data_IF_691053317489
#
_entry.id   IF_691053317489
#
_cell.length_a   1.000
_cell.length_b   1.000
_cell.length_c   1.000
_cell.angle_alpha   90.00
_cell.angle_beta   90.00
_cell.angle_gamma   90.00
#
_symmetry.space_group_name_H-M   'P 1'
#
loop_
_entity.id
_entity.type
_entity.pdbx_description
1 polymer ?
#
# COMPACT_ATOMS: atom_id res chain seq x y z
N UNK A 1 -25.70 -8.85 -30.87
CA UNK A 1 -25.43 -8.00 -29.70
C UNK A 1 -24.22 -7.86 -30.12
N UNK A 2 -24.52 -6.48 -29.65
CA UNK A 2 -22.75 -5.45 -29.49
C UNK A 2 -21.85 -6.51 -28.82
N UNK A 3 -20.79 -6.04 -29.60
CA UNK A 3 -19.43 -6.77 -29.46
C UNK A 3 -18.81 -6.17 -28.36
N UNK A 4 -18.29 -7.05 -27.10
CA UNK A 4 -17.28 -6.12 -26.15
C UNK A 4 -16.35 -5.12 -27.36
N UNK A 5 -16.49 -3.37 -26.33
CA UNK A 5 -15.21 -2.78 -26.80
C UNK A 5 -14.86 -2.00 -25.86
N UNK A 6 -13.55 -1.54 -25.72
CA UNK A 6 -12.83 -0.42 -25.09
C UNK A 6 -12.75 0.67 -26.42
N UNK A 7 -13.07 1.53 -25.55
CA UNK A 7 -12.26 3.07 -25.97
C UNK A 7 -11.29 3.84 -25.25
N UNK A 8 -10.74 4.20 -25.40
CA UNK A 8 -9.45 5.24 -24.75
C UNK A 8 -9.62 6.39 -25.69
N UNK A 9 -9.86 7.60 -25.42
CA UNK A 9 -9.82 8.79 -26.02
C UNK A 9 -9.04 10.04 -25.21
N UNK A 10 -8.52 10.54 -25.78
CA UNK A 10 -7.76 11.65 -25.13
C UNK A 10 -8.15 13.61 -26.42
N UNK A 11 -8.07 14.32 -25.28
CA UNK A 11 -8.36 15.66 -25.98
C UNK A 11 -7.11 16.36 -26.37
N UNK A 12 -5.73 15.49 -26.85
CA UNK A 12 -4.93 15.89 -27.28
C UNK A 12 -4.20 16.49 -28.57
N UNK A 13 -3.47 17.14 -28.99
CA UNK A 13 -2.93 17.38 -30.39
C UNK A 13 -3.41 16.86 -31.74
N UNK A 14 -3.86 15.76 -31.62
CA UNK A 14 -3.71 14.33 -32.50
C UNK A 14 -2.90 14.55 -33.51
N UNK A 15 -2.79 13.65 -34.57
CA UNK A 15 -1.58 13.70 -35.25
C UNK A 15 -2.60 13.66 -36.86
N UNK A 16 -1.37 13.74 -38.01
CA UNK A 16 -1.36 13.93 -39.03
C UNK A 16 -1.79 12.81 -39.69
N UNK A 17 -2.27 12.14 -40.94
CA UNK A 17 -2.17 10.95 -41.43
C UNK A 17 -1.02 10.11 -41.61
N UNK A 18 -0.22 10.71 -41.84
CA UNK A 18 1.10 10.36 -41.64
C UNK A 18 1.86 10.28 -40.60
N UNK A 19 1.43 11.05 -39.53
CA UNK A 19 2.26 11.01 -38.52
C UNK A 19 1.39 9.29 -37.52
N UNK A 20 0.22 8.97 -38.22
CA UNK A 20 -0.95 7.91 -37.45
C UNK A 20 -0.49 6.61 -38.58
N UNK A 21 -0.12 6.77 -39.31
CA UNK A 21 0.76 5.23 -40.54
C UNK A 21 1.77 4.83 -39.84
N UNK A 22 3.10 6.10 -39.49
CA UNK A 22 4.41 6.46 -38.85
C UNK A 22 3.55 5.82 -37.02
N UNK A 23 2.54 5.90 -36.89
CA UNK A 23 2.37 5.75 -35.35
C UNK A 23 1.73 4.36 -35.53
N UNK A 24 1.70 3.63 -36.31
CA UNK A 24 1.13 2.10 -36.73
C UNK A 24 2.69 1.52 -37.01
N UNK A 25 3.24 1.89 -37.41
CA UNK A 25 4.45 1.13 -37.73
C UNK A 25 5.04 0.64 -36.53
N UNK A 26 5.61 -0.61 -36.45
CA UNK A 26 6.50 -1.39 -35.12
C UNK A 26 7.60 -0.75 -35.22
N UNK A 27 8.20 -0.37 -33.87
CA UNK A 27 9.26 0.61 -33.88
C UNK A 27 9.73 2.08 -34.18
N UNK A 28 8.34 2.54 -34.49
CA UNK A 28 8.86 3.87 -35.15
C UNK A 28 9.75 5.13 -34.89
N UNK A 29 10.27 4.87 -33.52
CA UNK A 29 10.67 5.76 -32.63
C UNK A 29 12.04 5.31 -32.12
N UNK A 30 13.06 5.62 -32.23
CA UNK A 30 14.24 5.60 -32.25
C UNK A 30 14.95 5.45 -30.68
N UNK A 31 15.46 4.67 -29.90
CA UNK A 31 15.61 4.88 -28.42
C UNK A 31 16.86 6.00 -28.08
N UNK A 32 17.71 6.99 -29.04
CA UNK A 32 18.25 7.53 -28.74
C UNK A 32 18.41 8.61 -29.52
N UNK A 33 17.11 8.80 -29.73
CA UNK A 33 16.83 10.24 -30.00
C UNK A 33 16.20 11.03 -28.83
N UNK A 34 16.90 12.20 -28.95
CA UNK A 34 16.78 13.32 -27.70
C UNK A 34 15.22 13.86 -27.62
N UNK A 35 14.76 13.72 -25.73
CA UNK A 35 13.32 14.08 -26.26
C UNK A 35 12.75 15.03 -25.44
N UNK A 36 11.62 15.63 -25.81
CA UNK A 36 10.94 16.46 -25.05
C UNK A 36 10.75 16.64 -23.78
N UNK A 37 11.19 17.41 -23.09
CA UNK A 37 10.83 17.41 -21.37
C UNK A 37 9.25 17.08 -21.04
N UNK A 38 8.66 16.06 -20.45
CA UNK A 38 7.76 15.26 -20.52
C UNK A 38 6.93 13.82 -20.81
N UNK A 39 8.01 13.43 -21.55
CA UNK A 39 7.99 12.46 -22.72
C UNK A 39 8.07 11.23 -21.79
N UNK A 40 6.65 10.64 -21.71
CA UNK A 40 6.45 9.73 -21.08
C UNK A 40 6.86 8.15 -21.85
N UNK A 41 7.18 8.18 -22.98
CA UNK A 41 7.42 7.41 -24.58
C UNK A 41 8.46 6.90 -24.27
N UNK A 42 9.14 5.86 -25.16
CA UNK A 42 10.82 5.48 -25.58
C UNK A 42 10.64 4.50 -26.93
N UNK A 43 10.00 3.87 -26.68
CA UNK A 43 10.36 2.66 -28.09
C UNK A 43 9.45 2.99 -29.10
N UNK A 44 8.49 3.92 -29.05
CA UNK A 44 7.70 3.94 -30.14
C UNK A 44 6.58 2.34 -29.96
N UNK A 45 6.61 0.97 -29.29
CA UNK A 45 6.06 0.31 -29.34
C UNK A 45 4.54 0.34 -28.24
N UNK A 46 4.30 1.06 -27.26
CA UNK A 46 3.33 0.76 -26.23
C UNK A 46 2.04 0.69 -27.00
N UNK A 47 1.66 1.72 -28.16
CA UNK A 47 0.32 1.60 -28.36
C UNK A 47 -0.32 0.22 -29.11
N UNK A 48 0.66 -0.04 -29.79
CA UNK A 48 1.26 -1.45 -30.56
C UNK A 48 0.44 -2.94 -29.71
N UNK A 49 1.68 -2.65 -29.12
CA UNK A 49 1.80 -3.85 -28.11
C UNK A 49 0.99 -4.13 -26.47
N UNK A 50 -0.09 -2.67 -26.11
CA UNK A 50 -0.29 -2.90 -25.23
C UNK A 50 -1.81 -3.68 -26.27
N UNK A 51 -2.07 -2.94 -27.20
CA UNK A 51 -3.40 -3.19 -28.22
C UNK A 51 -3.87 -4.76 -27.92
N UNK A 52 -2.44 -4.85 -28.88
CA UNK A 52 -2.43 -6.39 -29.08
C UNK A 52 -2.49 -7.35 -28.19
N UNK A 53 -1.84 -6.73 -27.07
CA UNK A 53 -1.48 -7.61 -25.40
C UNK A 53 -3.40 -8.21 -24.82
N UNK A 54 -4.35 -7.00 -25.35
CA UNK A 54 -5.53 -7.29 -24.83
C UNK A 54 -6.58 -7.31 -25.75
N UNK A 55 -6.66 -7.20 -27.01
CA UNK A 55 -7.24 -7.23 -27.99
C UNK A 55 -6.55 -8.00 -29.20
N UNK A 56 -7.84 -8.60 -30.25
CA UNK A 56 -6.93 -9.35 -31.59
C UNK A 56 -7.58 -7.80 -32.74
N UNK A 57 -8.15 -6.85 -32.46
CA UNK A 57 -8.67 -5.57 -33.34
C UNK A 57 -8.41 -4.48 -32.50
N UNK A 58 -7.76 -3.79 -33.51
CA UNK A 58 -7.74 -2.41 -32.76
C UNK A 58 -7.85 -1.50 -33.78
N UNK A 59 -8.38 -0.17 -33.31
CA UNK A 59 -8.45 1.14 -34.09
C UNK A 59 -7.89 2.24 -33.96
N UNK A 60 -7.61 3.30 -34.16
CA UNK A 60 -6.80 4.28 -33.79
C UNK A 60 -8.03 5.46 -34.88
N UNK A 61 -8.15 6.31 -34.27
CA UNK A 61 -8.83 7.33 -34.61
C UNK A 61 -8.32 8.98 -34.28
N UNK A 62 -7.88 9.61 -35.11
CA UNK A 62 -7.69 10.93 -34.77
C UNK A 62 -7.90 12.43 -36.04
N UNK A 63 -7.85 13.33 -35.48
CA UNK A 63 -8.53 14.54 -35.41
C UNK A 63 -7.09 15.34 -35.04
N UNK A 64 -6.22 16.14 -36.36
CA UNK A 64 -5.62 17.49 -35.31
C UNK A 64 -6.03 19.20 -36.28
N UNK A 65 -5.90 19.88 -35.52
CA UNK A 65 -6.14 21.23 -36.09
C UNK A 65 -6.17 21.73 -37.73
N UNK A 66 -5.38 20.96 -37.89
CA UNK A 66 -5.30 21.44 -39.42
C UNK A 66 -5.78 20.21 -40.68
N UNK A 67 -7.15 19.61 -40.07
CA UNK A 67 -7.45 18.89 -40.50
C UNK A 67 -8.70 18.72 -40.31
N UNK A 68 -9.99 18.97 -41.64
CA UNK A 68 -11.17 18.99 -41.28
C UNK A 68 -11.94 18.19 -41.34
N UNK A 69 -11.40 16.03 -41.40
CA UNK A 69 -11.54 14.72 -41.64
C UNK A 69 -10.72 13.99 -40.33
N UNK A 70 -11.72 13.28 -39.29
CA UNK A 70 -11.08 12.67 -38.69
C UNK A 70 -10.40 10.91 -39.42
N UNK A 71 -8.89 11.14 -39.44
CA UNK A 71 -8.70 9.52 -39.75
C UNK A 71 -8.33 8.28 -39.08
N UNK A 72 -8.24 7.74 -40.15
CA UNK A 72 -8.69 6.13 -39.30
C UNK A 72 -7.42 4.95 -39.60
N UNK A 73 -6.65 4.33 -38.73
CA UNK A 73 -5.88 3.03 -39.24
C UNK A 73 -6.19 1.89 -38.17
N UNK A 74 -6.63 0.45 -39.05
CA UNK A 74 -6.77 -0.29 -38.07
C UNK A 74 -6.30 -1.39 -38.55
N UNK A 75 -5.63 -2.05 -37.31
CA UNK A 75 -5.17 -3.72 -37.29
C UNK A 75 -6.35 -4.95 -36.72
N UNK A 76 -6.13 -5.99 -37.60
CA UNK A 76 -7.12 -6.98 -37.14
C UNK A 76 -5.92 -8.12 -37.10
N UNK A 77 -5.60 -8.88 -36.52
CA UNK A 77 -4.78 -10.33 -35.90
C UNK A 77 -5.46 -11.01 -36.90
N UNK A 78 -6.72 -11.55 -36.79
CA UNK A 78 -7.48 -12.58 -37.57
C UNK A 78 -7.04 -12.31 -38.80
N UNK A 79 -7.06 -10.91 -39.86
CA UNK A 79 -6.68 -10.92 -40.72
C UNK A 79 -5.22 -11.43 -41.38
N UNK A 80 -4.67 -11.08 -40.37
CA UNK A 80 -2.51 -11.23 -40.31
C UNK A 80 -3.11 -13.03 -40.54
N UNK A 81 -3.37 -13.64 -39.40
CA UNK A 81 -3.62 -15.15 -39.32
C UNK A 81 -3.91 -15.85 -41.04
N UNK A 82 -4.59 -14.94 -41.24
CA UNK A 82 -5.52 -15.57 -42.31
C UNK A 82 -4.72 -15.27 -43.67
N UNK A 83 -3.81 -14.06 -44.14
CA UNK A 83 -3.24 -13.98 -45.43
C UNK A 83 -1.77 -13.83 -44.80
N UNK A 84 -1.33 -14.06 -44.15
CA UNK A 84 0.20 -13.98 -43.75
C UNK A 84 0.28 -12.62 -43.89
N UNK A 85 -0.36 -11.41 -43.88
CA UNK A 85 0.10 -9.79 -44.19
C UNK A 85 -0.76 -8.74 -43.39
N UNK A 86 0.29 -8.26 -43.00
CA UNK A 86 -0.05 -7.23 -42.03
C UNK A 86 -0.50 -5.93 -42.46
N UNK A 87 -1.78 -5.87 -43.42
CA UNK A 87 -2.48 -4.89 -43.77
C UNK A 87 -3.37 -4.15 -42.70
N UNK A 88 -2.68 -2.03 -43.17
CA UNK A 88 -2.96 -1.26 -42.96
C UNK A 88 -4.69 -0.96 -43.23
N UNK A 89 -5.67 -0.96 -42.46
CA UNK A 89 -6.89 -0.33 -43.15
C UNK A 89 -6.92 0.47 -42.68
N UNK A 90 -8.12 1.81 -43.67
CA UNK A 90 -8.31 3.08 -43.07
C UNK A 90 -9.86 3.00 -43.09
N UNK A 91 -10.54 2.24 -42.12
CA UNK A 91 -11.79 2.19 -42.26
C UNK A 91 -12.11 1.94 -40.60
N UNK A 92 -12.94 2.08 -40.11
CA UNK A 92 -13.92 1.74 -38.70
C UNK A 92 -14.72 0.21 -38.83
N UNK A 93 -13.99 -0.64 -37.64
CA UNK A 93 -15.33 -1.84 -37.78
C UNK A 93 -16.71 -1.37 -38.86
N UNK A 94 -17.57 -2.44 -38.78
CA UNK A 94 -19.21 -2.07 -39.34
C UNK A 94 -20.08 -1.69 -37.62
N UNK A 95 -19.33 -1.86 -36.60
CA UNK A 95 -20.35 -1.89 -35.23
C UNK A 95 -20.16 0.26 -35.17
N UNK A 96 -21.22 0.99 -35.83
CA UNK A 96 -20.79 2.34 -35.29
C UNK A 96 -20.22 2.40 -33.67
N UNK A 97 -19.69 3.36 -33.12
CA UNK A 97 -19.13 3.43 -32.08
C UNK A 97 -19.86 5.11 -31.82
N UNK A 98 -20.78 5.43 -31.27
CA UNK A 98 -21.83 6.61 -31.17
C UNK A 98 -20.88 7.80 -30.37
N UNK A 99 -19.88 7.49 -29.63
CA UNK A 99 -18.54 8.21 -28.62
C UNK A 99 -17.01 8.05 -29.41
N UNK A 100 -16.81 8.08 -30.51
CA UNK A 100 -15.63 8.40 -31.36
C UNK A 100 -15.58 9.85 -31.98
N UNK A 101 -16.56 10.79 -31.53
CA UNK A 101 -16.32 12.37 -32.44
C UNK A 101 -15.66 13.11 -31.41
N UNK A 102 -14.54 13.54 -31.79
CA UNK A 102 -13.89 15.25 -31.44
C UNK A 102 -14.46 16.57 -31.37
N UNK A 103 -14.24 17.47 -30.47
CA UNK A 103 -14.80 18.40 -30.45
C UNK A 103 -14.01 19.39 -31.24
N UNK A 104 -12.71 19.05 -31.58
CA UNK A 104 -11.74 19.88 -32.31
C UNK A 104 -10.36 19.02 -32.65
N UNK A 105 -10.17 18.23 -31.68
CA UNK A 105 -8.93 17.94 -31.71
C UNK A 105 -8.57 15.99 -30.79
N UNK A 106 -8.19 15.70 -31.12
CA UNK A 106 -7.95 14.14 -30.21
C UNK A 106 -7.51 12.81 -31.07
N UNK A 107 -7.19 11.97 -30.02
CA UNK A 107 -7.05 10.22 -30.51
C UNK A 107 -8.18 9.89 -29.59
N UNK A 108 -8.72 8.72 -30.17
CA UNK A 108 -9.13 7.57 -29.68
C UNK A 108 -8.85 5.98 -29.93
N UNK A 109 -8.69 5.52 -29.45
CA UNK A 109 -8.16 3.98 -29.79
C UNK A 109 -9.47 3.03 -29.18
N UNK A 110 -9.61 2.56 -30.34
CA UNK A 110 -10.61 1.29 -30.09
C UNK A 110 -10.21 -0.16 -30.11
N UNK A 111 -10.64 -1.10 -29.33
CA UNK A 111 -10.17 -2.09 -28.99
C UNK A 111 -11.37 -3.01 -28.94
N UNK A 112 -11.67 -4.28 -29.96
CA UNK A 112 -12.94 -4.49 -30.31
C UNK A 112 -11.49 -6.36 -30.57
N UNK A 113 -13.19 -7.20 -30.02
CA UNK A 113 -12.69 -8.54 -29.83
C UNK A 113 -11.42 -8.88 -28.44
N UNK A 114 -12.03 -8.20 -27.44
CA UNK A 114 -10.96 -8.46 -26.37
C UNK A 114 -11.22 -10.03 -25.91
N UNK A 115 -10.83 -10.93 -26.00
CA UNK A 115 -10.75 -11.95 -26.01
C UNK A 115 -10.10 -12.68 -24.82
N UNK A 116 -9.53 -11.50 -23.72
CA UNK A 116 -8.38 -11.71 -22.80
C UNK A 116 -9.21 -11.12 -21.42
N UNK A 117 -9.64 -10.51 -21.86
CA UNK A 117 -10.17 -9.63 -20.74
C UNK A 117 -11.17 -9.92 -20.15
N UNK A 118 -12.04 -10.83 -20.92
CA UNK A 118 -13.05 -11.41 -20.71
C UNK A 118 -13.26 -13.11 -21.23
N UNK A 119 -13.48 -14.07 -20.29
CA UNK A 119 -13.34 -15.36 -20.75
C UNK A 119 -14.16 -15.79 -21.91
N UNK A 120 -14.58 -16.65 -22.00
CA UNK A 120 -15.00 -17.83 -23.17
C UNK A 120 -16.53 -16.89 -23.58
N UNK A 121 -16.19 -15.81 -24.44
CA UNK A 121 -17.41 -14.40 -25.57
C UNK A 121 -18.52 -15.43 -25.55
N UNK A 122 -18.66 -16.89 -25.47
CA UNK A 122 -19.70 -17.61 -26.05
C UNK A 122 -20.92 -17.06 -24.86
N UNK A 123 -20.09 -17.31 -23.77
CA UNK A 123 -20.99 -17.69 -22.48
C UNK A 123 -21.94 -16.52 -22.38
N UNK A 124 -22.10 -14.67 -22.35
CA UNK A 124 -23.21 -14.37 -22.83
C UNK A 124 -23.80 -13.76 -21.57
N UNK A 125 -23.14 -14.39 -20.48
CA UNK A 125 -23.95 -14.29 -19.56
C UNK A 125 -23.73 -12.79 -18.53
N UNK A 126 -24.72 -12.71 -17.22
CA UNK A 126 -24.72 -11.67 -16.12
C UNK A 126 -23.08 -11.54 -15.56
N UNK A 127 -22.70 -12.77 -15.68
CA UNK A 127 -21.19 -12.99 -14.85
C UNK A 127 -20.15 -12.20 -15.69
N UNK A 128 -20.54 -12.72 -16.56
CA UNK A 128 -19.58 -11.73 -17.91
C UNK A 128 -19.09 -10.29 -17.78
N UNK A 129 -20.52 -9.77 -17.74
CA UNK A 129 -20.51 -8.23 -17.33
C UNK A 129 -20.08 -7.79 -15.91
N UNK A 130 -20.42 -8.33 -15.05
CA UNK A 130 -19.91 -7.83 -13.95
C UNK A 130 -18.65 -8.25 -13.53
N UNK A 131 -17.74 -9.45 -13.64
CA UNK A 131 -16.28 -9.03 -14.19
C UNK A 131 -15.26 -8.60 -15.07
N UNK A 132 -16.13 -7.89 -16.34
CA UNK A 132 -15.59 -6.70 -16.70
C UNK A 132 -15.64 -5.29 -16.05
N UNK A 133 -16.70 -5.20 -15.25
CA UNK A 133 -17.00 -4.02 -14.37
C UNK A 133 -16.34 -4.14 -13.36
N UNK A 134 -15.69 -4.81 -12.94
CA UNK A 134 -14.72 -5.14 -12.02
C UNK A 134 -13.39 -5.09 -12.44
N UNK A 135 -13.10 -5.11 -13.42
CA UNK A 135 -11.68 -4.90 -14.21
C UNK A 135 -11.60 -3.26 -14.42
N UNK A 136 -13.30 -2.84 -14.92
CA UNK A 136 -12.55 -0.86 -15.03
C UNK A 136 -12.46 -0.93 -13.81
N UNK A 137 -12.81 -0.97 -12.83
CA UNK A 137 -13.17 -0.66 -11.69
C UNK A 137 -11.65 -0.69 -10.68
N UNK A 138 -10.49 -2.01 -11.10
CA UNK A 138 -9.03 -2.13 -11.09
C UNK A 138 -8.28 -1.26 -11.87
N UNK A 139 -9.07 -1.12 -13.07
CA UNK A 139 -8.15 0.44 -13.98
C UNK A 139 -8.43 1.37 -13.78
N UNK A 140 -9.59 2.01 -13.04
CA UNK A 140 -9.81 3.07 -12.14
C UNK A 140 -8.71 3.60 -11.06
N UNK A 141 -8.75 2.84 -10.35
CA UNK A 141 -8.08 2.72 -9.14
C UNK A 141 -6.52 2.49 -9.11
N UNK A 142 -6.09 1.99 -10.45
CA UNK A 142 -4.76 1.73 -11.12
C UNK A 142 -4.44 3.23 -11.57
N UNK A 143 -5.18 4.00 -12.37
CA UNK A 143 -5.21 5.07 -12.72
C UNK A 143 -4.97 6.38 -11.72
N UNK A 144 -5.45 6.27 -10.71
CA UNK A 144 -5.71 7.10 -9.63
C UNK A 144 -4.43 7.04 -8.98
N UNK A 145 -3.92 5.72 -8.77
CA UNK A 145 -2.67 5.32 -7.97
C UNK A 145 -1.50 6.45 -8.96
N UNK A 146 -1.55 5.81 -10.01
CA UNK A 146 -0.03 5.99 -10.88
C UNK A 146 -0.06 7.24 -11.62
N UNK A 147 -1.08 8.03 -11.83
CA UNK A 147 -0.72 9.22 -12.27
C UNK A 147 -1.24 10.53 -11.15
N UNK A 148 -1.53 9.89 -9.94
CA UNK A 148 -2.15 10.82 -9.02
C UNK A 148 -1.25 12.21 -8.90
N UNK A 149 -0.44 12.67 -9.16
CA UNK A 149 0.48 14.05 -9.44
C UNK A 149 -0.07 14.73 -10.86
N UNK A 150 -0.54 14.03 -11.70
CA UNK A 150 -0.77 14.72 -12.58
C UNK A 150 -2.62 15.10 -12.49
N UNK A 151 -2.88 14.05 -11.60
CA UNK A 151 -4.10 14.44 -11.54
C UNK A 151 -4.23 15.39 -9.99
N UNK A 152 -3.52 15.74 -9.60
CA UNK A 152 -3.06 17.07 -8.34
C UNK A 152 -2.48 18.25 -9.15
N UNK A 153 -2.13 18.42 -9.94
CA UNK A 153 -1.24 19.40 -10.83
C UNK A 153 -2.30 20.31 -11.01
N UNK A 154 -1.95 21.82 -10.79
CA UNK A 154 -2.76 23.35 -11.52
C UNK A 154 -3.12 23.10 -13.01
N UNK A 155 -2.20 21.95 -13.71
CA UNK A 155 -2.57 22.25 -14.96
C UNK A 155 -3.54 20.63 -14.92
N UNK A 156 -4.34 20.34 -14.30
CA UNK A 156 -4.79 19.01 -13.77
C UNK A 156 -5.01 18.10 -14.91
N UNK A 157 -4.73 17.16 -15.11
CA UNK A 157 -5.30 15.97 -16.08
C UNK A 157 -6.42 15.42 -15.47
N UNK A 158 -7.58 15.35 -16.20
CA UNK A 158 -8.68 14.53 -15.83
C UNK A 158 -8.85 13.71 -17.08
N UNK A 159 -8.90 12.28 -15.48
CA UNK A 159 -9.40 10.61 -16.56
C UNK A 159 -10.92 10.32 -16.18
N UNK A 160 -11.32 10.00 -17.14
CA UNK A 160 -12.72 9.06 -16.67
C UNK A 160 -12.67 7.90 -16.95
N UNK A 161 -13.22 7.10 -16.29
CA UNK A 161 -13.95 5.59 -16.88
C UNK A 161 -15.27 5.36 -16.57
N UNK A 162 -15.88 5.55 -17.85
CA UNK A 162 -17.17 5.44 -18.10
C UNK A 162 -17.89 5.96 -17.79
N UNK A 163 -17.52 7.74 -17.36
CA UNK A 163 -18.05 8.81 -17.34
C UNK A 163 -17.93 9.21 -15.58
N UNK A 164 -16.99 8.54 -15.19
CA UNK A 164 -16.54 8.41 -13.62
C UNK A 164 -15.41 9.44 -13.32
N UNK A 165 -15.21 10.54 -12.93
CA UNK A 165 -13.75 11.09 -12.47
C UNK A 165 -13.50 10.07 -12.08
N UNK A 166 -11.86 9.54 -11.99
CA UNK A 166 -10.81 9.07 -11.13
C UNK A 166 -10.40 10.55 -10.50
N UNK A 167 -10.38 10.09 -9.13
CA UNK A 167 -9.97 10.70 -7.83
C UNK A 167 -8.42 10.76 -7.82
N UNK A 168 -7.17 11.34 -7.93
CA UNK A 168 -5.72 10.96 -7.12
C UNK A 168 -5.73 10.16 -5.99
N UNK A 169 -4.73 9.37 -5.98
CA UNK A 169 -4.59 9.03 -4.90
C UNK A 169 -3.20 8.92 -4.11
N UNK A 170 -3.10 10.12 -3.11
CA UNK A 170 -1.58 10.44 -2.65
C UNK A 170 -1.19 9.12 -1.79
N UNK A 171 0.07 8.33 -1.89
CA UNK A 171 0.45 7.41 -1.28
C UNK A 171 1.03 7.90 -0.04
N UNK A 172 1.43 9.35 -0.13
CA UNK A 172 2.56 9.92 0.97
C UNK A 172 1.27 11.02 1.70
N UNK A 173 -0.07 10.76 1.63
CA UNK A 173 -0.52 11.48 2.47
C UNK A 173 -0.15 13.18 3.03
N UNK A 174 0.39 13.87 1.88
CA UNK A 174 0.89 14.99 2.05
C UNK A 174 0.01 16.11 2.72
N UNK A 175 -1.31 15.56 2.75
CA UNK A 175 -2.55 16.99 3.31
C UNK A 175 -2.85 16.34 4.61
N UNK A 176 -2.11 15.16 5.12
CA UNK A 176 -2.48 15.63 6.53
C UNK A 176 -1.75 15.66 7.60
N UNK A 177 -1.95 16.49 8.26
CA UNK A 177 -1.25 17.11 9.36
C UNK A 177 -0.14 16.02 10.20
N UNK A 178 -0.56 14.81 10.38
CA UNK A 178 0.21 13.99 11.29
C UNK A 178 1.42 13.25 10.14
N UNK A 179 1.67 13.32 9.01
CA UNK A 179 2.54 12.76 8.13
C UNK A 179 3.98 13.66 8.66
N UNK A 180 4.81 12.78 8.58
CA UNK A 180 6.16 13.62 9.17
C UNK A 180 6.94 13.62 7.56
N UNK A 181 7.75 14.58 7.28
CA UNK A 181 8.97 14.34 6.37
C UNK A 181 9.69 15.36 6.92
N UNK A 182 11.20 14.78 6.56
CA UNK A 182 12.30 15.56 7.07
C UNK A 182 12.43 16.70 5.94
N UNK A 183 12.34 16.69 4.74
CA UNK A 183 12.46 17.16 3.39
C UNK A 183 12.84 16.36 2.24
N UNK A 184 13.15 17.15 1.53
CA UNK A 184 13.75 16.72 0.04
C UNK A 184 15.29 16.46 -0.15
N UNK A 185 16.07 14.73 0.14
CA UNK A 185 17.44 15.07 -0.37
C UNK A 185 18.03 15.23 -1.95
N UNK A 186 18.44 15.66 -2.48
CA UNK A 186 19.01 15.39 -3.56
C UNK A 186 20.40 14.60 -3.68
N UNK A 187 20.42 13.84 -4.75
CA UNK A 187 21.59 12.78 -4.69
C UNK A 187 22.00 12.99 -6.12
N UNK A 188 23.12 13.56 -6.61
CA UNK A 188 23.97 13.72 -7.01
C UNK A 188 24.60 12.02 -8.08
N UNK A 189 24.37 12.34 -9.28
CA UNK A 189 24.81 10.78 -10.58
C UNK A 189 24.83 11.51 -11.69
N UNK A 190 25.84 11.11 -12.16
CA UNK A 190 26.41 11.33 -13.45
C UNK A 190 25.90 12.64 -14.15
N UNK A 191 25.95 13.66 -13.55
CA UNK A 191 25.72 15.45 -13.34
C UNK A 191 23.94 15.61 -13.52
N UNK A 192 23.59 14.59 -13.16
CA UNK A 192 22.00 14.34 -12.98
C UNK A 192 21.57 14.64 -10.96
N UNK A 193 20.61 15.00 -11.13
CA UNK A 193 19.94 15.11 -9.69
C UNK A 193 18.56 13.94 -9.28
N UNK A 194 19.02 13.09 -9.09
CA UNK A 194 17.39 12.10 -8.15
C UNK A 194 17.11 13.14 -7.01
N UNK A 195 15.79 13.40 -6.65
CA UNK A 195 15.20 13.60 -5.93
C UNK A 195 14.66 12.53 -4.44
N UNK A 196 15.13 12.28 -3.60
CA UNK A 196 14.48 11.45 -2.74
C UNK A 196 13.37 11.95 -1.56
N UNK A 197 12.45 12.22 -1.26
CA UNK A 197 11.76 12.49 -0.07
C UNK A 197 11.11 11.45 0.77
N UNK A 198 11.62 11.61 2.17
CA UNK A 198 11.04 10.54 3.06
C UNK A 198 9.67 10.82 3.74
N UNK A 199 8.12 9.96 3.50
CA UNK A 199 7.49 10.21 4.44
C UNK A 199 7.12 9.44 5.77
N UNK A 200 6.35 9.63 6.52
CA UNK A 200 5.84 8.73 7.91
C UNK A 200 5.06 9.22 7.97
N UNK A 201 3.97 7.92 7.56
CA UNK A 201 2.26 7.92 7.67
C UNK A 201 1.89 7.99 8.87
N UNK A 202 0.86 8.92 8.96
CA UNK A 202 0.07 8.62 10.36
C UNK A 202 -0.26 7.30 11.03
N UNK A 203 -0.19 7.21 12.15
CA UNK A 203 -0.66 5.42 12.91
C UNK A 203 -2.24 5.59 12.80
N UNK A 204 -2.74 4.42 12.34
CA UNK A 204 -4.59 4.15 11.49
C UNK A 204 -5.48 5.00 12.55
N UNK A 205 -4.79 4.72 14.17
CA UNK A 205 -5.70 6.03 14.94
C UNK A 205 -6.01 7.36 15.02
N UNK A 206 -4.98 7.84 13.41
CA UNK A 206 -5.24 9.16 13.83
C UNK A 206 -6.02 9.29 12.47
N UNK A 207 -6.23 8.75 11.02
CA UNK A 207 -7.24 8.61 10.23
C UNK A 207 -8.57 7.87 10.45
N UNK A 208 -9.41 8.82 9.59
CA UNK A 208 -10.81 8.05 10.12
C UNK A 208 -10.94 7.13 9.18
N UNK A 209 -11.89 5.89 9.55
CA UNK A 209 -12.17 4.76 9.48
C UNK A 209 -12.31 4.89 7.51
N UNK A 210 -12.46 5.93 7.01
CA UNK A 210 -12.94 5.93 5.01
C UNK A 210 -11.77 6.55 4.98
N UNK A 211 -11.05 7.53 5.82
CA UNK A 211 -9.81 7.88 5.14
C UNK A 211 -8.53 6.82 5.48
N UNK A 212 -8.44 6.02 6.13
CA UNK A 212 -7.55 4.87 6.62
C UNK A 212 -8.07 3.81 5.03
N UNK A 213 -9.02 3.59 4.90
CA UNK A 213 -9.30 2.80 3.72
C UNK A 213 -9.33 3.26 2.51
N UNK A 214 -9.54 4.48 2.04
CA UNK A 214 -8.55 4.99 0.74
C UNK A 214 -7.46 5.13 0.87
N UNK A 215 -6.42 5.56 1.75
CA UNK A 215 -5.23 5.88 2.05
C UNK A 215 -4.26 4.30 1.94
N UNK A 216 -5.21 3.14 2.55
CA UNK A 216 -4.74 1.76 2.58
C UNK A 216 -4.02 1.67 0.89
N UNK A 217 -4.84 1.76 -0.41
CA UNK A 217 -4.73 2.06 -1.76
C UNK A 217 -5.11 -0.20 -2.15
N UNK A 218 -5.07 -0.12 -3.33
CA UNK A 218 -5.62 -1.35 -4.10
C UNK A 218 -4.59 -2.13 -3.61
N UNK A 219 -3.57 -2.74 -3.02
CA UNK A 219 -3.16 -4.22 -2.32
C UNK A 219 -2.82 -3.85 -0.66
N UNK A 220 -3.88 -3.49 -0.24
CA UNK A 220 -3.52 -2.92 1.33
C UNK A 220 -2.61 -1.99 2.05
N UNK A 221 -2.57 -1.51 2.89
CA UNK A 221 -1.93 -0.61 3.39
C UNK A 221 -0.30 -1.06 3.78
N UNK A 222 -0.30 -1.78 3.90
CA UNK A 222 1.06 -2.89 4.38
C UNK A 222 2.16 -3.28 3.06
N UNK A 223 1.24 -3.86 1.67
CA UNK A 223 1.97 -4.21 0.66
C UNK A 223 2.86 -2.64 -0.04
N UNK A 224 2.11 -1.47 0.92
CA UNK A 224 2.50 -0.25 -0.10
C UNK A 224 3.61 0.70 0.75
N UNK A 225 4.46 -0.37 1.61
CA UNK A 225 5.86 0.37 2.03
C UNK A 225 7.07 0.23 1.29
N UNK A 226 7.58 1.34 1.41
CA UNK A 226 9.14 1.50 1.03
C UNK A 226 9.27 2.36 0.15
N UNK A 227 9.84 2.59 -1.42
CA UNK A 227 10.24 3.55 -1.75
C UNK A 227 9.21 3.73 -3.41
N UNK A 228 9.25 4.52 -3.75
CA UNK A 228 7.88 5.09 -4.78
C UNK A 228 8.65 5.78 -6.05
N UNK A 229 9.03 4.61 -7.16
CA UNK A 229 9.80 5.21 -8.41
C UNK A 229 9.15 5.80 -8.82
N UNK A 230 9.46 7.45 -9.43
CA UNK A 230 8.69 8.23 -10.33
C UNK A 230 9.56 8.67 -11.41
N UNK A 231 9.09 8.82 -12.67
CA UNK A 231 9.44 9.38 -13.96
C UNK A 231 8.33 10.01 -14.23
N UNK A 232 9.26 11.50 -14.59
CA UNK A 232 8.03 12.66 -14.73
C UNK A 232 7.08 12.37 -14.52
N UNK A 233 6.80 12.61 -13.07
CA UNK A 233 5.62 12.46 -12.60
C UNK A 233 5.00 11.59 -12.61
N UNK A 234 5.06 10.24 -13.18
CA UNK A 234 4.53 8.79 -13.37
C UNK A 234 5.17 8.18 -12.36
N UNK A 235 4.47 7.41 -11.40
CA UNK A 235 4.17 6.37 -10.72
C UNK A 235 4.74 5.09 -11.52
N UNK A 236 5.72 4.56 -11.38
CA UNK A 236 6.38 3.51 -11.84
C UNK A 236 6.35 2.25 -10.38
N UNK A 237 6.46 2.25 -9.56
CA UNK A 237 6.58 1.77 -8.52
C UNK A 237 6.19 2.22 -7.58
N UNK A 238 4.66 1.10 -6.68
CA UNK A 238 4.10 1.29 -5.81
C UNK A 238 4.62 1.36 -4.38
N UNK A 239 5.45 1.25 -3.89
CA UNK A 239 5.61 1.03 -2.87
C UNK A 239 6.49 -0.79 -2.89
N UNK A 240 7.81 -0.45 -3.00
CA UNK A 240 8.99 -1.45 -3.14
C UNK A 240 10.53 -1.52 -2.20
N UNK A 241 11.13 -1.70 -1.31
CA UNK A 241 12.02 -1.94 -0.47
C UNK A 241 13.49 -2.01 -2.06
N UNK A 242 13.21 -2.02 -3.09
CA UNK A 242 14.33 -2.47 -3.93
C UNK A 242 15.43 -3.16 -4.09
N UNK A 243 15.43 -4.20 -3.25
CA UNK A 243 16.64 -4.98 -3.07
C UNK A 243 17.61 -4.37 -2.18
N UNK A 244 17.06 -3.03 -1.57
CA UNK A 244 18.14 -2.55 -0.50
C UNK A 244 17.77 -2.29 0.98
N UNK A 245 16.35 -1.66 1.28
CA UNK A 245 15.53 -2.01 2.28
C UNK A 245 15.28 -2.88 3.36
N UNK A 246 16.12 -4.59 2.70
CA UNK A 246 15.55 -5.37 3.45
C UNK A 246 13.97 -6.32 3.05
N UNK A 247 13.81 -7.09 3.99
CA UNK A 247 12.13 -7.60 3.90
C UNK A 247 11.35 -6.47 4.33
N UNK A 248 9.62 -6.86 3.57
CA UNK A 248 8.51 -5.92 4.31
C UNK A 248 8.49 -6.30 5.64
N UNK A 249 8.28 -5.50 6.87
CA UNK A 249 8.11 -5.50 8.33
C UNK A 249 7.18 -4.81 8.70
N UNK A 250 6.31 -5.47 9.30
CA UNK A 250 5.52 -4.40 10.23
C UNK A 250 5.47 -3.97 10.81
N UNK A 251 6.38 -3.82 11.13
CA UNK A 251 6.87 -2.03 12.02
C UNK A 251 7.42 -0.88 11.20
N UNK A 252 7.78 -1.33 9.95
CA UNK A 252 7.62 -0.09 8.56
C UNK A 252 6.31 0.06 7.92
N UNK A 253 5.56 -0.13 8.16
CA UNK A 253 3.92 -0.09 7.56
C UNK A 253 4.08 1.42 6.76
N UNK A 254 4.28 2.21 8.09
CA UNK A 254 4.22 3.62 7.49
C UNK A 254 4.84 4.60 6.96
N UNK A 255 6.03 3.64 6.81
CA UNK A 255 7.14 4.06 5.95
C UNK A 255 7.02 4.26 4.37
N UNK A 256 7.14 5.13 3.65
CA UNK A 256 7.30 5.73 2.27
C UNK A 256 7.98 6.86 1.81
N UNK A 257 8.67 6.59 0.34
CA UNK A 257 9.74 6.74 0.07
C UNK A 257 9.62 7.56 -1.17
N UNK A 258 9.32 8.55 -1.91
CA UNK A 258 9.21 8.91 -2.53
C UNK A 258 10.72 9.16 -3.37
N UNK A 259 10.85 8.99 -5.15
CA UNK A 259 12.18 8.82 -5.25
C UNK A 259 11.75 9.07 -6.71
N UNK A 260 12.21 10.35 -7.37
CA UNK A 260 12.50 11.72 -8.60
C UNK A 260 13.44 10.70 -9.59
N UNK A 261 13.18 10.31 -10.75
CA UNK A 261 14.42 9.94 -11.57
C UNK A 261 14.12 10.93 -12.80
N UNK A 262 15.16 11.65 -13.35
CA UNK A 262 15.25 12.24 -14.55
C UNK A 262 15.10 11.45 -15.60
N UNK A 263 14.35 11.37 -16.82
CA UNK A 263 14.59 10.99 -17.89
C UNK A 263 15.87 10.57 -18.42
N UNK A 264 17.06 11.26 -18.48
CA UNK A 264 18.09 11.18 -18.88
C UNK A 264 18.73 9.87 -18.01
N UNK A 265 18.56 9.53 -16.38
CA UNK A 265 19.10 8.34 -15.94
C UNK A 265 18.22 7.34 -16.06
N UNK A 266 17.05 7.36 -16.79
CA UNK A 266 15.86 5.71 -17.06
C UNK A 266 16.29 4.56 -17.51
N UNK A 267 17.63 4.73 -18.52
CA UNK A 267 18.04 3.86 -18.83
C UNK A 267 18.78 2.90 -17.80
N UNK A 268 19.76 3.96 -17.24
CA UNK A 268 20.71 3.03 -15.87
C UNK A 268 19.99 2.38 -14.97
N UNK A 269 18.33 2.58 -14.77
CA UNK A 269 17.11 1.70 -13.82
C UNK A 269 17.11 0.80 -14.93
N UNK A 270 17.06 -0.20 -14.52
CA UNK A 270 16.55 -1.30 -15.50
C UNK A 270 15.47 -1.57 -15.21
N UNK A 271 14.05 -0.67 -15.70
CA UNK A 271 13.17 -0.95 -16.26
C UNK A 271 12.56 -2.14 -16.80
N UNK A 272 11.64 -3.68 -16.58
CA UNK A 272 11.27 -4.24 -17.13
C UNK A 272 10.36 -3.62 -17.90
N UNK A 273 9.86 -4.33 -19.11
CA UNK A 273 9.21 -4.14 -20.16
C UNK A 273 7.31 -3.93 -19.69
N UNK A 274 7.70 -4.68 -18.34
CA UNK A 274 6.02 -4.42 -17.68
C UNK A 274 6.55 -3.11 -16.74
N UNK A 275 7.43 -2.67 -16.42
CA UNK A 275 7.36 -1.24 -15.64
C UNK A 275 7.06 -1.93 -14.23
N UNK A 276 7.12 -3.08 -13.92
CA UNK A 276 6.84 -3.52 -12.27
C UNK A 276 7.90 -3.80 -11.23
N UNK A 277 9.02 -3.59 -11.90
CA UNK A 277 10.16 -3.85 -10.88
C UNK A 277 11.80 -3.24 -11.83
N UNK A 278 12.07 -2.18 -10.41
CA UNK A 278 13.33 -1.36 -11.19
C UNK A 278 14.39 -1.70 -10.35
N UNK A 279 15.62 -2.03 -10.81
CA UNK A 279 16.69 -1.84 -9.79
C UNK A 279 17.50 -0.90 -9.63
N UNK A 280 17.71 0.11 -8.46
CA UNK A 280 18.53 0.91 -8.52
C UNK A 280 20.45 0.26 -8.79
N UNK A 281 20.85 1.66 -9.60
CA UNK A 281 22.45 1.35 -9.69
C UNK A 281 22.98 1.61 -8.44
N UNK A 282 24.35 0.83 -8.65
CA UNK A 282 24.50 0.63 -7.23
C UNK A 282 25.73 1.36 -7.07
N UNK A 283 26.33 2.90 -7.78
CA UNK A 283 26.51 4.05 -7.38
C UNK A 283 25.22 4.66 -6.33
N UNK A 284 24.02 4.47 -5.92
CA UNK A 284 23.08 5.17 -5.40
C UNK A 284 22.56 4.47 -4.20
N UNK A 285 22.65 3.38 -4.32
CA UNK A 285 22.19 2.17 -3.24
C UNK A 285 22.38 2.63 -2.04
N UNK A 286 23.83 2.81 -1.33
CA UNK A 286 24.34 2.90 0.06
C UNK A 286 23.47 3.95 0.36
N UNK A 287 23.11 5.05 -0.45
CA UNK A 287 22.31 6.20 0.20
C UNK A 287 20.64 5.93 0.28
N UNK A 288 20.21 5.35 -0.61
CA UNK A 288 18.53 4.57 -0.33
C UNK A 288 18.73 3.97 0.74
N UNK A 289 20.13 3.01 1.07
CA UNK A 289 19.99 1.86 2.53
C UNK A 289 19.67 3.09 3.65
N UNK A 290 20.87 4.25 3.67
CA UNK A 290 21.17 4.93 4.84
C UNK A 290 19.44 5.92 4.65
N UNK A 291 18.98 6.30 3.43
CA UNK A 291 17.59 7.17 3.48
C UNK A 291 16.25 5.83 4.17
N UNK A 292 16.64 4.74 3.47
CA UNK A 292 15.59 3.40 4.09
C UNK A 292 15.81 3.34 5.41
N UNK A 293 16.99 3.21 6.00
CA UNK A 293 17.02 2.41 7.41
C UNK A 293 16.13 3.61 8.41
N UNK A 294 17.09 5.52 8.11
CA UNK A 294 16.21 6.26 9.03
C UNK A 294 15.08 6.41 8.35
N UNK A 295 14.19 6.36 7.36
CA UNK A 295 12.80 6.47 7.55
C UNK A 295 11.82 5.22 8.31
N UNK A 296 12.80 3.98 8.19
CA UNK A 296 12.26 2.81 8.74
C UNK A 296 12.28 3.01 10.38
N UNK A 297 13.05 3.10 11.01
CA UNK A 297 13.32 3.59 12.73
C UNK A 297 12.70 4.89 12.58
N UNK A 298 12.43 6.06 11.97
CA UNK A 298 11.32 6.75 12.20
C UNK A 298 10.33 6.25 12.39
N UNK A 299 9.74 5.56 11.25
CA UNK A 299 8.60 4.85 11.31
C UNK A 299 7.79 4.04 12.79
N UNK A 300 9.08 3.07 12.85
CA UNK A 300 8.66 2.27 14.29
C UNK A 300 8.91 3.19 15.31
N UNK A 301 9.37 4.04 15.73
CA UNK A 301 9.32 4.95 16.37
C UNK A 301 7.65 5.84 16.61
N UNK A 302 7.27 6.20 15.48
CA UNK A 302 5.60 6.48 15.45
C UNK A 302 5.16 5.92 16.01
N UNK A 303 5.09 4.51 15.60
CA UNK A 303 4.25 3.43 15.74
C UNK A 303 4.60 2.81 17.64
N UNK A 304 6.02 2.45 18.01
CA UNK A 304 6.57 2.47 19.27
C UNK A 304 5.69 3.74 20.23
N UNK A 305 6.23 4.70 19.97
CA UNK A 305 5.93 5.95 20.62
C UNK A 305 4.59 6.26 20.72
N UNK A 306 3.41 5.72 20.16
CA UNK A 306 2.13 5.62 20.68
C UNK A 306 1.92 4.20 21.17
N UNK A 307 2.61 2.99 21.24
CA UNK A 307 2.56 1.70 22.18
C UNK A 307 3.15 2.67 23.75
N UNK A 308 3.98 3.27 23.55
CA UNK A 308 4.50 4.19 24.80
C UNK A 308 3.62 5.27 25.49
N UNK A 309 2.66 6.17 24.70
CA UNK A 309 1.80 7.04 24.62
C UNK A 309 0.54 6.64 24.92
N UNK A 310 -0.10 5.51 24.83
CA UNK A 310 -1.32 4.81 24.91
C UNK A 310 -0.82 4.24 26.08
N UNK A 311 0.83 3.89 26.58
CA UNK A 311 1.26 3.79 28.18
C UNK A 311 1.40 4.85 28.82
N UNK A 312 1.56 6.08 28.12
CA UNK A 312 2.12 7.41 28.73
C UNK A 312 1.15 8.24 28.45
N UNK A 313 -0.43 8.22 28.29
CA UNK A 313 -1.11 9.11 28.41
C UNK A 313 -2.27 8.27 29.37
N UNK A 314 -1.87 7.12 29.92
CA UNK A 314 -2.03 6.48 31.04
C UNK A 314 -0.49 6.64 31.65
N UNK A 315 -0.38 7.82 32.22
CA UNK A 315 1.00 8.29 33.02
C UNK A 315 0.76 8.25 34.63
N UNK A 316 -0.03 6.89 34.59
CA UNK A 316 -0.33 5.96 35.92
C UNK A 316 1.17 4.82 35.44
N UNK A 317 2.29 4.26 36.09
CA UNK A 317 3.46 3.55 35.77
C UNK A 317 2.16 1.97 35.78
N UNK A 318 2.21 1.67 34.70
CA UNK A 318 1.90 0.42 34.19
C UNK A 318 2.32 -0.63 34.71
N UNK A 319 1.94 -1.96 35.10
CA UNK A 319 2.56 -2.81 35.66
C UNK A 319 3.40 -3.85 34.56
N UNK A 320 3.51 -3.73 33.55
CA UNK A 320 3.57 -5.04 32.76
C UNK A 320 3.59 -6.50 33.27
N UNK A 321 3.44 -7.82 32.80
CA UNK A 321 3.04 -8.73 33.43
C UNK A 321 4.53 -9.69 32.70
N UNK A 322 5.13 -8.94 31.97
CA UNK A 322 6.12 -10.07 30.81
C UNK A 322 7.29 -8.76 30.52
N UNK A 323 8.50 -9.06 30.85
CA UNK A 323 9.66 -8.22 30.81
C UNK A 323 10.55 -8.93 30.04
N UNK A 324 11.02 -8.65 28.70
CA UNK A 324 12.13 -8.48 28.01
C UNK A 324 13.43 -8.54 28.77
N UNK A 325 14.04 -9.82 28.12
CA UNK A 325 15.72 -9.82 29.23
C UNK A 325 16.30 -10.19 27.09
N UNK A 326 17.08 -9.54 27.77
CA UNK A 326 18.26 -9.91 26.22
C UNK A 326 19.62 -10.07 26.70
N UNK A 327 19.90 -11.64 26.63
CA UNK A 327 21.59 -12.30 26.90
C UNK A 327 22.95 -11.40 26.45
N UNK A 328 23.31 -11.86 26.14
CA UNK A 328 25.02 -11.73 26.10
C UNK A 328 25.58 -11.90 24.51
N UNK A 329 24.52 -12.65 23.89
CA UNK A 329 24.98 -13.13 22.31
C UNK A 329 23.46 -12.40 21.61
N UNK A 330 22.58 -11.33 22.03
CA UNK A 330 21.27 -10.91 21.99
C UNK A 330 20.24 -11.96 21.55
N UNK A 331 20.29 -12.55 21.98
CA UNK A 331 18.92 -13.74 21.91
C UNK A 331 18.07 -13.19 23.02
N UNK A 332 16.78 -13.04 22.71
CA UNK A 332 15.78 -11.96 23.29
C UNK A 332 14.52 -13.55 24.30
N UNK A 333 14.70 -13.47 25.47
CA UNK A 333 13.77 -13.85 26.14
C UNK A 333 12.73 -13.11 26.62
N UNK A 334 11.76 -13.78 27.19
CA UNK A 334 10.82 -13.44 27.64
C UNK A 334 10.17 -13.70 29.34
N UNK A 335 10.91 -13.32 30.90
CA UNK A 335 10.54 -13.19 31.85
C UNK A 335 9.24 -12.81 32.80
N UNK A 336 8.52 -13.04 33.72
CA UNK A 336 7.25 -13.04 34.37
C UNK A 336 7.96 -11.97 34.94
N UNK A 337 7.12 -10.77 35.15
CA UNK A 337 7.47 -9.95 36.17
C UNK A 337 7.44 -10.51 37.44
N UNK A 338 8.68 -10.43 38.07
CA UNK A 338 8.33 -10.37 39.78
C UNK A 338 7.68 -9.09 40.73
N UNK A 339 7.83 -8.47 40.09
CA UNK A 339 7.35 -6.71 40.51
C UNK A 339 5.64 -6.57 40.41
N UNK A 340 5.44 -7.19 39.67
CA UNK A 340 3.23 -7.57 39.08
C UNK A 340 2.80 -7.71 40.63
N UNK A 341 1.89 -6.92 40.74
CA UNK A 341 1.17 -6.99 42.12
C UNK A 341 0.74 -8.40 42.11
N UNK A 342 0.51 -8.85 41.35
CA UNK A 342 -0.47 -10.28 41.75
C UNK A 342 0.81 -11.36 41.40
N UNK A 343 1.68 -10.99 40.93
CA UNK A 343 2.38 -11.91 41.04
C UNK A 343 3.48 -12.03 42.56
N UNK A 344 3.80 -10.80 42.47
CA UNK A 344 4.28 -10.61 44.23
C UNK A 344 3.31 -10.97 45.29
N UNK A 345 1.70 -10.91 45.63
CA UNK A 345 1.20 -11.01 46.01
C UNK A 345 0.68 -12.95 46.19
N UNK A 346 1.34 -13.78 45.12
CA UNK A 346 1.28 -14.70 45.20
C UNK A 346 2.22 -15.68 45.95
N UNK A 347 3.54 -14.87 45.42
CA UNK A 347 4.99 -15.09 46.30
C UNK A 347 5.08 -14.73 47.58
N UNK A 348 4.32 -14.17 47.86
CA UNK A 348 4.36 -13.84 49.25
C UNK A 348 2.70 -13.94 50.13
N UNK A 349 2.26 -14.88 50.03
CA UNK A 349 0.68 -15.59 50.75
C UNK A 349 1.69 -16.71 51.70
N UNK A 350 1.19 -16.04 52.70
CA UNK A 350 1.61 -17.41 53.69
C UNK A 350 1.49 -18.92 53.80
N UNK A 351 0.19 -18.95 52.99
CA UNK A 351 -0.23 -20.80 52.53
C UNK A 351 0.44 -21.31 51.07
N UNK A 352 1.39 -20.33 50.97
CA UNK A 352 2.09 -20.65 49.26
C UNK A 352 3.29 -21.04 49.30
N UNK A 353 3.63 -22.23 49.06
CA UNK A 353 5.42 -22.66 48.90
C UNK A 353 5.74 -21.61 47.38
N UNK A 354 6.26 -20.85 48.40
CA UNK A 354 6.75 -19.50 47.33
C UNK A 354 8.35 -20.60 46.01
N UNK A 355 8.89 -21.39 46.67
CA UNK A 355 9.71 -21.72 46.11
C UNK A 355 9.06 -22.61 45.14
N UNK A 356 8.09 -23.49 45.47
CA UNK A 356 7.32 -23.90 44.09
C UNK A 356 6.59 -23.36 43.04
N UNK A 357 6.10 -21.91 43.39
CA UNK A 357 5.75 -20.93 42.31
C UNK A 357 7.06 -20.32 41.41
N UNK A 358 7.86 -20.50 41.92
CA UNK A 358 9.14 -19.55 41.73
C UNK A 358 9.33 -20.53 40.27
N UNK A 359 9.65 -22.00 40.73
CA UNK A 359 10.28 -23.31 39.55
C UNK A 359 8.97 -23.53 38.29
N UNK A 360 7.88 -23.37 38.72
CA UNK A 360 6.48 -22.97 38.16
C UNK A 360 6.77 -21.89 37.00
N UNK A 361 6.84 -20.88 37.81
CA UNK A 361 6.81 -19.79 36.77
C UNK A 361 8.36 -19.44 35.42
N UNK A 362 9.48 -20.10 36.30
CA UNK A 362 10.41 -20.72 35.49
C UNK A 362 10.41 -21.72 34.20
N UNK A 363 9.68 -22.62 34.74
CA UNK A 363 9.72 -23.13 33.62
C UNK A 363 8.18 -22.49 32.30
N UNK A 364 7.59 -21.41 32.60
CA UNK A 364 6.68 -21.31 31.97
C UNK A 364 7.39 -20.57 30.76
N UNK A 365 8.43 -19.66 31.80
CA UNK A 365 9.04 -18.45 30.69
C UNK A 365 10.73 -19.50 29.89
N UNK A 366 10.78 -20.62 29.90
CA UNK A 366 11.90 -21.52 29.46
C UNK A 366 11.20 -22.02 28.35
N UNK A 367 10.01 -21.88 28.40
CA UNK A 367 8.84 -22.98 27.67
C UNK A 367 8.14 -22.21 26.37
N UNK A 368 8.33 -20.85 26.75
CA UNK A 368 7.30 -19.87 25.88
C UNK A 368 7.83 -20.31 24.42
N UNK A 369 7.09 -20.72 23.30
CA UNK A 369 7.15 -20.94 22.16
C UNK A 369 7.34 -20.13 20.81
N UNK A 370 8.11 -19.60 21.34
CA UNK A 370 8.98 -18.18 20.14
C UNK A 370 8.58 -18.12 19.04
N UNK A 371 8.94 -19.56 18.56
CA UNK A 371 9.28 -19.87 16.79
C UNK A 371 7.76 -20.31 16.35
N UNK A 372 6.89 -20.83 17.41
CA UNK A 372 5.78 -21.11 17.19
C UNK A 372 4.58 -19.31 16.84
N UNK A 373 5.09 -18.59 18.04
CA UNK A 373 4.16 -17.84 18.08
C UNK A 373 4.68 -16.59 16.59
N UNK A 374 6.20 -16.80 16.23
CA UNK A 374 6.42 -15.89 15.48
C UNK A 374 6.11 -16.74 13.62
N UNK A 375 5.70 -17.94 13.66
CA UNK A 375 5.03 -18.94 12.07
C UNK A 375 3.65 -18.58 12.52
N UNK A 376 3.08 -18.19 13.57
CA UNK A 376 1.39 -17.75 13.35
C UNK A 376 1.16 -16.44 12.90
N UNK A 377 2.51 -15.26 13.34
CA UNK A 377 2.32 -14.11 13.52
C UNK A 377 2.71 -13.89 11.96
N UNK A 378 3.69 -14.56 10.99
CA UNK A 378 3.42 -14.32 9.99
C UNK A 378 2.66 -15.31 8.89
N UNK A 379 2.02 -16.00 9.35
CA UNK A 379 0.47 -16.33 8.93
C UNK A 379 -0.59 -16.11 9.28
N UNK A 380 -0.92 -15.29 9.95
CA UNK A 380 -2.31 -14.47 10.72
C UNK A 380 -2.40 -13.21 10.54
N UNK A 381 -2.62 -12.32 9.28
CA UNK A 381 -2.49 -11.19 8.98
C UNK A 381 -3.46 -9.99 9.85
N UNK A 382 -4.56 -10.74 10.68
CA UNK A 382 -5.44 -9.81 11.51
C UNK A 382 -5.79 -10.13 12.63
N UNK A 383 -5.32 -11.65 13.39
CA UNK A 383 -6.05 -11.54 14.44
C UNK A 383 -4.79 -11.37 15.84
N UNK A 384 -4.81 -10.00 16.22
CA UNK A 384 -3.91 -9.78 17.81
C UNK A 384 -4.93 -9.47 18.09
N UNK A 385 -5.49 -10.80 19.41
CA UNK A 385 -6.52 -11.08 19.77
C UNK A 385 -5.67 -10.55 21.68
N UNK A 386 -6.55 -9.54 22.01
CA UNK A 386 -5.86 -8.69 23.36
C UNK A 386 -5.88 -10.05 24.60
N UNK A 387 -5.53 -10.12 25.78
CA UNK A 387 -5.50 -10.99 26.40
C UNK A 387 -6.79 -11.05 27.03
N UNK A 388 -7.54 -11.89 27.41
CA UNK A 388 -8.99 -11.91 27.60
C UNK A 388 -10.07 -10.67 27.19
N UNK A 389 -10.01 -10.64 25.92
CA UNK A 389 -10.71 -9.98 25.11
C UNK A 389 -12.05 -9.92 24.82
N UNK A 390 -11.57 -11.66 24.82
CA UNK A 390 -13.51 -12.38 24.65
C UNK A 390 -13.50 -13.49 25.92
N UNK A 391 -12.87 -13.32 26.86
CA UNK A 391 -13.26 -13.45 28.50
C UNK A 391 -13.40 -12.64 29.76
N UNK A 392 -14.37 -11.83 29.34
CA UNK A 392 -14.63 -10.30 30.66
C UNK A 392 -15.08 -11.16 31.99
N UNK A 393 -15.72 -11.84 31.66
CA UNK A 393 -16.13 -12.80 32.92
C UNK A 393 -14.42 -13.70 34.28
N UNK A 394 -14.19 -14.20 33.40
CA UNK A 394 -12.90 -14.91 33.57
C UNK A 394 -12.05 -13.40 34.36
N UNK A 395 -11.86 -12.28 33.60
CA UNK A 395 -11.26 -11.51 34.17
C UNK A 395 -11.82 -10.37 35.00
N UNK A 396 -13.02 -10.69 35.67
CA UNK A 396 -14.44 -10.17 36.51
C UNK A 396 -13.67 -10.77 37.65
N UNK A 397 -13.66 -12.34 37.41
CA UNK A 397 -13.18 -12.95 38.80
C UNK A 397 -12.30 -13.18 38.66
N UNK A 398 -10.75 -13.15 38.51
CA UNK A 398 -9.37 -12.39 38.59
C UNK A 398 -9.34 -11.23 39.50
N UNK A 399 -9.89 -9.84 39.05
CA UNK A 399 -10.18 -8.76 39.45
C UNK A 399 -10.95 -8.86 40.67
N UNK A 400 -11.62 -9.71 41.16
CA UNK A 400 -12.58 -9.63 41.86
C UNK A 400 -11.34 -10.60 43.04
N UNK A 401 -10.64 -11.86 42.96
CA UNK A 401 -9.47 -12.36 43.88
C UNK A 401 -8.58 -11.60 44.08
N UNK A 402 -8.06 -10.75 43.31
CA UNK A 402 -6.60 -10.09 43.32
C UNK A 402 -7.55 -8.88 44.52
N UNK A 403 -8.57 -8.27 44.22
CA UNK A 403 -8.91 -7.22 45.40
C UNK A 403 -9.04 -7.96 46.73
N UNK A 404 -9.97 -9.26 46.90
CA UNK A 404 -9.84 -9.68 47.88
C UNK A 404 -8.76 -10.33 48.88
N UNK A 405 -8.09 -10.07 48.60
CA UNK A 405 -7.30 -11.00 48.55
C UNK A 405 -5.73 -9.63 49.31
N UNK A 406 -6.03 -8.35 48.51
CA UNK A 406 -4.95 -7.19 48.95
C UNK A 406 -5.78 -7.03 49.84
N UNK A 407 -7.02 -6.21 50.39
CA UNK A 407 -7.70 -5.81 51.35
C UNK A 407 -7.75 -6.67 52.35
N UNK A 408 -7.82 -7.77 52.53
CA UNK A 408 -6.87 -8.63 53.82
C UNK A 408 -5.61 -8.62 54.37
N UNK A 409 -4.49 -7.92 53.13
CA UNK A 409 -3.28 -7.37 53.50
C UNK A 409 -3.41 -6.13 53.92
N UNK A 410 -4.18 -5.69 54.45
CA UNK A 410 -4.50 -4.45 55.04
C UNK A 410 -4.18 -2.66 54.32
N UNK A 411 -4.32 -3.22 53.07
CA UNK A 411 -4.96 -1.43 51.79
C UNK A 411 -6.07 -1.28 51.94
N UNK A 412 -6.25 -0.37 51.79
CA UNK A 412 -7.54 0.79 51.45
C UNK A 412 -8.21 0.51 49.93
N UNK A 413 -9.09 -0.20 50.41
CA UNK A 413 -9.87 -0.68 48.96
C UNK A 413 -9.82 0.53 47.62
N UNK A 414 -10.35 1.70 48.03
CA UNK A 414 -9.24 2.76 46.82
C UNK A 414 -8.28 2.27 46.26
N UNK A 415 -7.10 2.44 46.98
CA UNK A 415 -5.60 2.23 47.00
C UNK A 415 -5.64 1.13 46.21
N UNK A 416 -5.99 -0.24 46.65
CA UNK A 416 -6.39 -1.36 45.90
C UNK A 416 -6.41 -1.32 44.51
N UNK A 417 -7.74 -0.45 44.49
CA UNK A 417 -8.06 -0.60 43.02
C UNK A 417 -7.83 0.28 42.27
N UNK A 418 -6.71 1.37 42.33
CA UNK A 418 -5.90 2.12 41.58
C UNK A 418 -4.90 1.39 41.46
N UNK A 419 -4.21 0.51 42.26
CA UNK A 419 -3.34 -0.54 41.92
C UNK A 419 -3.28 -1.29 40.62
N UNK A 420 -4.65 -2.01 40.81
CA UNK A 420 -4.93 -3.36 39.77
C UNK A 420 -5.47 -2.70 38.69
N UNK A 421 -5.89 -1.23 38.75
CA UNK A 421 -6.10 -0.43 37.20
C UNK A 421 -4.93 -0.15 36.37
N UNK A 422 -3.65 -0.17 37.26
CA UNK A 422 -2.60 0.06 36.41
C UNK A 422 -2.06 -1.23 36.71
N UNK A 423 -2.02 -2.40 36.47
CA UNK A 423 -1.55 -3.77 36.49
C UNK A 423 -2.25 -4.78 35.55
N UNK A 424 -1.35 -4.87 34.61
CA UNK A 424 -1.78 -6.29 33.65
C UNK A 424 -1.89 -7.46 34.35
N UNK A 425 -3.15 -8.34 33.51
CA UNK A 425 -4.20 -7.74 32.31
C UNK A 425 -5.27 -6.81 32.47
N UNK A 426 -5.63 -6.49 33.90
CA UNK A 426 -6.80 -5.43 34.23
C UNK A 426 -6.52 -3.88 33.61
N UNK A 427 -4.93 -3.58 33.14
CA UNK A 427 -4.70 -2.13 32.54
C UNK A 427 -5.27 -2.37 31.44
N UNK A 428 -5.56 -3.36 30.66
CA UNK A 428 -6.33 -3.38 29.27
C UNK A 428 -7.48 -3.33 28.80
N UNK A 429 -7.93 -3.35 30.19
CA UNK A 429 -10.06 -3.43 30.32
C UNK A 429 -10.29 -2.41 31.30
N UNK A 430 -10.12 -1.22 31.13
CA UNK A 430 -10.42 -0.15 31.92
C UNK A 430 -11.91 -0.08 32.21
N UNK A 431 -12.61 -0.49 31.50
CA UNK A 431 -14.51 -0.46 31.26
C UNK A 431 -14.67 -1.52 32.37
N UNK A 432 -14.11 -2.79 32.68
CA UNK A 432 -14.49 -3.95 33.16
C UNK A 432 -13.73 -3.25 34.67
N UNK A 433 -12.64 -2.71 34.99
CA UNK A 433 -12.91 -2.10 36.31
C UNK A 433 -13.39 -1.07 36.79
N UNK A 434 -13.82 -0.21 35.67
CA UNK A 434 -14.76 0.72 36.38
C UNK A 434 -15.84 0.11 36.97
N UNK A 435 -16.57 -0.53 36.16
CA UNK A 435 -17.79 -1.26 36.62
C UNK A 435 -17.49 -2.02 37.90
N UNK A 436 -16.62 -2.88 37.75
CA UNK A 436 -15.96 -3.29 39.21
C UNK A 436 -15.93 -2.61 40.57
N UNK A 437 -15.53 -1.09 39.98
CA UNK A 437 -15.33 0.03 41.03
C UNK A 437 -16.87 0.70 41.71
N UNK A 438 -17.76 0.38 40.82
CA UNK A 438 -19.14 0.85 41.19
C UNK A 438 -19.83 -0.01 41.69
N UNK A 439 -19.65 -1.60 41.27
CA UNK A 439 -20.30 -3.00 41.94
C UNK A 439 -19.96 -2.87 43.49
N UNK A 440 -18.55 -2.60 44.09
CA UNK A 440 -18.23 -2.23 45.90
C UNK A 440 -18.49 -1.34 46.13
N UNK A 441 -19.47 -0.34 45.88
CA UNK A 441 -19.64 0.73 46.29
C UNK A 441 -18.26 1.71 46.83
N UNK A 442 -17.79 2.11 45.76
CA UNK A 442 -16.06 2.90 46.36
C UNK A 442 -16.12 3.82 44.82
#
# INVERSE_FOLDING_TARGET
>A
MMATYIVIKDDGEGMSEQALVDAMRLGSQSPVVERKKGDLGRFGLGLKTASIAQAREFSVVTSNATGNEAVVRRWDLDEVQETGEWRLRNSLPSQALDDIAFSETGTAIIWTKCDRLIGDPATGSHMTKVQFLRVADTVSHHLAMTFHRFLESPRRLRIYVNGSEVQPWDPFLTDNASTYSPGKETLPMHGHAIGVTPYVLPHKSKLEGEEHRRAAGVHGWNAHQGFYVYREDRLLVAGSWLGVGGMKEEHSKLARIALDIPVALDHMWQVDVRKSQVRPPASIVRDLERIGRATKAKAQEVYRFRGKMDAARSAQKFVFAWLQHKDRDNNISYRVNRDNPIVRQALEAKTADAAQIEQLLRFVEETVPMTQIAVHLASSLESSQQPFEEDAKGLRELLQFSFDRMLTSGAAGEQVLEILAKTEPFSLHPGIVAAFKESVNL
#
